data_IF_624456197911
#
_entry.id   IF_624456197911
#
_cell.length_a   1.000
_cell.length_b   1.000
_cell.length_c   1.000
_cell.angle_alpha   90.00
_cell.angle_beta   90.00
_cell.angle_gamma   90.00
#
_symmetry.space_group_name_H-M   'P 1'
#
loop_
_entity.id
_entity.type
_entity.pdbx_description
1 polymer ?
#
# COMPACT_ATOMS: atom_id res chain seq x y z
N UNK A 1 -4.83 -4.89 2.79
CA UNK A 1 -3.35 -5.14 3.25
C UNK A 1 -3.45 -6.61 3.03
N UNK A 2 -2.05 -7.38 2.30
CA UNK A 2 -1.83 -8.91 2.42
C UNK A 2 -0.58 -9.22 3.32
N UNK A 3 -0.70 -10.70 4.04
CA UNK A 3 0.24 -10.69 4.99
C UNK A 3 0.66 -11.95 4.09
N UNK A 4 2.34 -12.47 4.03
CA UNK A 4 2.84 -13.13 3.51
C UNK A 4 4.06 -13.71 4.07
N UNK A 5 3.64 -15.04 4.28
CA UNK A 5 5.41 -15.88 4.61
C UNK A 5 6.42 -15.05 4.88
N UNK A 6 7.66 -14.56 5.86
CA UNK A 6 8.92 -14.05 5.88
C UNK A 6 9.74 -14.40 4.52
N UNK A 7 9.64 -15.49 3.94
CA UNK A 7 10.38 -16.40 2.60
C UNK A 7 9.74 -15.82 1.37
N UNK A 8 8.96 -15.08 1.24
CA UNK A 8 8.21 -14.82 0.00
C UNK A 8 8.29 -13.67 -0.10
N UNK A 9 9.23 -13.00 -1.33
CA UNK A 9 9.51 -11.55 -1.61
C UNK A 9 8.69 -10.78 -1.77
N UNK A 10 8.05 -9.64 -0.98
CA UNK A 10 7.17 -8.87 -1.15
C UNK A 10 6.88 -8.45 -2.63
N UNK A 11 7.59 -7.87 -3.39
CA UNK A 11 7.21 -7.69 -4.86
C UNK A 11 6.24 -8.60 -5.34
N UNK A 12 6.29 -10.03 -5.05
CA UNK A 12 5.55 -10.62 -5.95
C UNK A 12 4.16 -10.41 -5.66
N UNK A 13 3.84 -9.87 -4.38
CA UNK A 13 2.49 -9.57 -4.38
C UNK A 13 1.87 -8.36 -4.80
N UNK A 14 2.31 -7.35 -5.36
CA UNK A 14 2.17 -6.60 -6.10
C UNK A 14 1.03 -6.58 -7.36
N UNK A 15 0.79 -7.46 -7.70
CA UNK A 15 0.04 -8.08 -8.50
C UNK A 15 -1.14 -8.28 -8.08
N UNK A 16 -1.18 -9.26 -6.95
CA UNK A 16 -2.40 -9.40 -6.21
C UNK A 16 -3.25 -8.30 -5.24
N UNK A 17 -2.57 -7.58 -4.91
CA UNK A 17 -2.65 -5.96 -4.36
C UNK A 17 -3.50 -5.29 -5.10
N UNK A 18 -2.92 -4.85 -6.38
CA UNK A 18 -3.45 -4.30 -7.62
C UNK A 18 -5.22 -5.22 -7.77
N UNK A 19 -5.24 -6.46 -8.04
CA UNK A 19 -6.31 -6.92 -8.37
C UNK A 19 -7.58 -7.31 -7.25
N UNK A 20 -6.68 -7.44 -6.49
CA UNK A 20 -7.59 -6.85 -5.21
C UNK A 20 -8.31 -5.68 -4.10
N UNK A 21 -7.55 -4.59 -4.93
CA UNK A 21 -8.50 -3.29 -4.72
C UNK A 21 -10.12 -3.34 -5.23
N UNK A 22 -10.40 -3.17 -4.11
CA UNK A 22 -11.69 -2.57 -4.04
C UNK A 22 -12.20 -1.18 -4.77
N UNK A 23 -13.56 -1.93 -5.45
CA UNK A 23 -14.17 -0.34 -6.36
C UNK A 23 -14.38 0.59 -5.63
N UNK A 24 -14.11 1.59 -5.78
CA UNK A 24 -14.23 2.92 -5.16
C UNK A 24 -15.09 3.77 -5.62
N UNK A 25 -16.22 4.00 -5.20
CA UNK A 25 -17.66 4.70 -5.62
C UNK A 25 -17.32 6.43 -5.78
N UNK A 26 -17.39 6.93 -6.69
CA UNK A 26 -17.58 8.33 -6.74
C UNK A 26 -18.52 9.11 -6.99
N UNK A 27 -18.32 10.06 -6.67
CA UNK A 27 -20.03 10.90 -6.67
C UNK A 27 -20.48 11.01 -7.99
N UNK A 28 -20.02 10.78 -8.95
CA UNK A 28 -20.11 10.67 -10.25
C UNK A 28 -19.38 9.69 -11.34
N UNK A 29 -20.19 9.25 -12.44
CA UNK A 29 -19.53 7.98 -13.39
C UNK A 29 -19.69 6.51 -12.74
N UNK A 30 -18.49 5.94 -13.23
CA UNK A 30 -18.13 4.35 -13.03
C UNK A 30 -17.48 4.53 -11.65
N UNK A 31 -17.64 3.57 -10.63
CA UNK A 31 -16.60 3.25 -9.55
C UNK A 31 -15.52 3.03 -10.27
N UNK A 32 -14.25 3.22 -9.55
CA UNK A 32 -12.79 3.20 -9.78
C UNK A 32 -11.97 1.78 -9.50
N UNK A 33 -11.45 1.23 -10.00
CA UNK A 33 -10.97 -0.06 -9.49
C UNK A 33 -8.99 0.31 -9.96
N UNK A 34 -9.02 0.58 -10.37
CA UNK A 34 -7.46 1.32 -10.18
C UNK A 34 -6.93 2.77 -9.65
N UNK A 35 -6.21 2.58 -9.01
CA UNK A 35 -5.23 4.23 -8.81
C UNK A 35 -4.65 4.42 -10.03
N UNK A 36 -4.72 5.80 -10.04
CA UNK A 36 -3.93 6.88 -10.81
C UNK A 36 -2.48 6.39 -10.65
N UNK A 37 -1.90 6.43 -9.28
CA UNK A 37 -0.64 6.20 -9.77
C UNK A 37 0.01 5.12 -8.61
N UNK A 38 1.07 4.40 -8.49
CA UNK A 38 1.18 3.61 -7.37
C UNK A 38 3.09 4.25 -7.11
N UNK A 39 2.93 4.65 -5.60
CA UNK A 39 4.10 4.43 -5.44
C UNK A 39 4.63 3.31 -4.80
N UNK A 40 5.93 2.89 -4.60
CA UNK A 40 6.46 2.16 -4.25
C UNK A 40 8.36 1.60 -3.67
N UNK A 41 8.34 0.88 -2.89
CA UNK A 41 9.86 0.88 -2.37
C UNK A 41 10.71 0.48 -3.49
N UNK A 42 12.14 0.68 -3.69
CA UNK A 42 13.09 -0.01 -4.49
C UNK A 42 12.73 -1.27 -4.57
N UNK A 43 12.45 -2.20 -3.68
CA UNK A 43 12.48 -3.19 -3.90
C UNK A 43 11.47 -4.01 -5.03
N UNK A 44 10.33 -2.78 -5.13
CA UNK A 44 9.46 -3.29 -6.36
C UNK A 44 9.69 -2.79 -7.59
N UNK A 45 10.80 -1.70 -7.83
CA UNK A 45 11.62 -1.08 -9.24
C UNK A 45 11.96 -1.98 -10.04
N UNK A 46 11.54 -3.52 -10.07
CA UNK A 46 12.22 -4.18 -11.12
C UNK A 46 11.57 -3.92 -12.67
N UNK A 47 11.89 -4.67 -13.66
CA UNK A 47 11.63 -4.00 -14.66
C UNK A 47 10.61 -4.77 -14.82
N UNK A 48 10.06 -5.94 -14.17
CA UNK A 48 8.34 -6.57 -14.81
C UNK A 48 7.48 -6.19 -14.11
N UNK A 49 8.12 -5.64 -12.93
CA UNK A 49 6.34 -5.19 -11.69
C UNK A 49 6.41 -3.37 -12.32
N UNK A 50 7.67 -3.17 -12.87
CA UNK A 50 6.96 -1.37 -13.47
C UNK A 50 6.66 -1.68 -14.96
N UNK A 51 6.84 -2.97 -15.81
CA UNK A 51 6.17 -2.71 -17.35
C UNK A 51 4.78 -3.49 -16.61
N UNK A 52 4.31 -4.62 -15.77
CA UNK A 52 3.36 -4.73 -15.31
C UNK A 52 2.16 -3.80 -15.01
N UNK A 53 3.11 -2.50 -14.15
CA UNK A 53 2.20 -1.11 -13.67
C UNK A 53 1.57 -0.57 -15.04
N UNK A 54 2.72 -0.13 -15.82
CA UNK A 54 2.49 0.68 -16.78
C UNK A 54 1.51 -0.09 -17.79
N UNK A 55 1.73 -1.25 -17.59
CA UNK A 55 0.98 -2.15 -19.02
C UNK A 55 -1.14 -1.85 -18.41
N UNK A 56 -1.40 -1.60 -17.39
CA UNK A 56 -2.15 -1.04 -16.73
C UNK A 56 -3.08 0.15 -16.61
N UNK A 57 -2.15 0.94 -17.19
CA UNK A 57 -2.42 2.66 -17.66
C UNK A 57 -2.44 3.05 -16.17
N UNK A 58 -1.03 3.30 -14.87
CA UNK A 58 -1.24 3.36 -13.55
C UNK A 58 0.40 4.20 -13.87
N UNK A 59 0.27 5.28 -13.66
CA UNK A 59 1.40 6.41 -13.17
C UNK A 59 2.65 5.67 -12.65
N UNK A 60 3.73 5.54 -12.75
CA UNK A 60 4.58 4.45 -11.98
C UNK A 60 5.68 5.71 -11.11
N UNK A 61 5.71 5.95 -9.99
CA UNK A 61 6.62 6.35 -9.20
C UNK A 61 7.49 5.07 -8.09
N UNK A 62 7.80 3.98 -8.40
CA UNK A 62 8.63 3.34 -8.13
C UNK A 62 10.33 3.47 -8.77
N UNK A 63 10.88 3.83 -7.85
CA UNK A 63 12.75 4.22 -8.45
C UNK A 63 13.10 2.37 -8.76
N UNK A 64 13.39 2.67 -10.05
CA UNK A 64 14.00 1.40 -10.72
C UNK A 64 15.42 1.06 -9.77
N UNK A 65 15.42 -0.55 -9.94
CA UNK A 65 16.31 -1.23 -8.67
C UNK A 65 17.96 -1.27 -9.66
N UNK A 66 18.09 -0.59 -10.79
CA UNK A 66 18.72 -0.75 -11.55
C UNK A 66 19.73 0.76 -11.30
N UNK A 67 18.87 2.24 -10.93
CA UNK A 67 19.39 3.07 -10.92
C UNK A 67 20.21 3.24 -10.32
N UNK A 68 21.42 4.35 -9.91
CA UNK A 68 22.20 4.42 -9.09
C UNK A 68 21.69 6.00 -8.47
N UNK A 69 20.97 6.57 -9.30
CA UNK A 69 20.74 7.92 -9.09
C UNK A 69 20.43 7.70 -7.55
N UNK A 70 21.07 8.54 -6.28
CA UNK A 70 20.36 8.49 -5.20
C UNK A 70 19.35 10.57 -5.19
N UNK A 71 18.01 9.89 -4.71
CA UNK A 71 17.19 10.82 -4.44
C UNK A 71 16.37 11.24 -5.73
N UNK A 72 15.45 10.11 -5.49
CA UNK A 72 14.11 10.38 -6.65
C UNK A 72 13.19 11.67 -6.64
N UNK A 73 13.65 12.83 -5.86
CA UNK A 73 12.30 13.86 -5.64
C UNK A 73 11.39 13.52 -4.87
N UNK A 74 11.30 11.93 -4.54
CA UNK A 74 9.96 11.30 -3.66
C UNK A 74 9.80 11.74 -2.29
N UNK A 75 10.71 12.12 -2.04
CA UNK A 75 10.98 12.23 -0.79
C UNK A 75 9.45 12.71 0.16
N UNK A 76 8.92 13.90 0.05
CA UNK A 76 7.42 14.36 0.65
C UNK A 76 6.49 13.11 -0.15
N UNK A 77 6.72 12.42 -0.98
CA UNK A 77 5.24 11.22 -1.50
C UNK A 77 5.55 10.00 -0.48
N UNK A 78 6.89 10.00 -0.71
CA UNK A 78 7.25 9.22 0.70
C UNK A 78 6.95 8.89 1.96
N UNK A 79 7.07 10.44 2.79
CA UNK A 79 6.75 10.95 3.53
C UNK A 79 5.20 10.03 4.47
N UNK A 80 4.00 9.95 3.41
CA UNK A 80 2.91 9.67 3.23
C UNK A 80 2.73 7.95 3.74
N UNK A 81 3.84 7.14 2.94
CA UNK A 81 3.57 5.98 3.02
C UNK A 81 4.39 5.73 4.39
N UNK A 82 5.48 6.27 4.40
CA UNK A 82 6.00 5.77 6.09
C UNK A 82 5.44 5.91 7.49
N UNK A 83 4.52 7.72 7.59
CA UNK A 83 3.57 7.58 8.11
C UNK A 83 2.77 6.46 8.68
N UNK A 84 2.16 6.66 7.38
CA UNK A 84 0.92 5.43 7.28
C UNK A 84 1.39 4.18 7.92
N UNK A 85 2.47 3.13 7.53
CA UNK A 85 2.87 1.80 8.43
C UNK A 85 3.46 3.05 9.39
N UNK A 86 4.06 3.45 9.69
CA UNK A 86 4.37 3.97 11.62
C UNK A 86 2.83 3.86 12.46
N UNK A 87 1.85 3.93 11.95
CA UNK A 87 0.93 4.41 12.13
C UNK A 87 0.43 2.41 13.02
N UNK A 88 0.49 1.68 11.83
CA UNK A 88 0.41 0.29 12.15
C UNK A 88 1.18 0.07 13.50
N UNK A 89 2.68 0.06 13.50
CA UNK A 89 3.17 0.13 14.76
C UNK A 89 2.46 0.32 16.12
N UNK A 90 1.89 1.37 16.42
CA UNK A 90 1.15 1.51 17.33
C UNK A 90 0.10 0.75 18.03
N UNK A 91 -0.34 -0.51 17.03
CA UNK A 91 -0.93 -1.74 17.53
C UNK A 91 0.08 -2.38 17.94
N UNK A 92 0.09 -2.71 19.22
CA UNK A 92 0.95 -4.01 19.94
C UNK A 92 1.23 -4.86 19.24
N UNK A 93 -0.64 -5.74 19.06
CA UNK A 93 -0.36 -7.01 17.86
C UNK A 93 -0.06 -6.96 16.67
N UNK A 94 -0.11 -5.51 16.08
CA UNK A 94 1.04 -5.37 14.85
C UNK A 94 2.52 -5.39 14.56
N UNK A 95 2.45 -5.07 15.78
CA UNK A 95 3.80 -5.07 15.99
C UNK A 95 4.77 -6.27 16.36
N UNK A 96 4.03 -7.18 17.16
CA UNK A 96 4.40 -8.56 17.76
C UNK A 96 3.55 -9.25 17.33
N UNK A 97 3.88 -10.39 16.48
CA UNK A 97 2.67 -11.47 16.07
C UNK A 97 2.86 -12.26 17.06
N UNK A 98 1.85 -12.48 17.99
CA UNK A 98 1.52 -13.74 18.82
C UNK A 98 0.33 -14.64 18.14
N UNK A 99 0.47 -14.34 16.57
CA UNK A 99 -0.72 -15.22 16.18
C UNK A 99 -0.23 -16.20 15.55
N UNK A 100 -1.05 -17.73 15.46
CA UNK A 100 -0.44 -18.86 15.49
C UNK A 100 -0.30 -19.21 14.24
N UNK A 101 -1.57 -18.54 13.43
CA UNK A 101 -2.59 -18.65 11.98
C UNK A 101 -2.52 -17.25 11.00
N UNK A 102 -1.23 -17.50 10.16
CA UNK A 102 -1.82 -16.18 9.61
C UNK A 102 -3.05 -15.43 8.80
N UNK A 103 -3.91 -16.30 8.92
CA UNK A 103 -5.25 -15.47 9.06
C UNK A 103 -5.86 -14.36 9.64
N UNK A 104 -5.27 -15.40 11.06
CA UNK A 104 -5.81 -14.03 12.26
C UNK A 104 -4.99 -12.85 12.08
N UNK A 105 -3.47 -12.90 12.24
CA UNK A 105 -2.74 -11.81 11.89
C UNK A 105 -3.18 -10.58 10.53
N UNK A 106 -3.74 -11.56 9.54
CA UNK A 106 -4.29 -10.74 8.18
C UNK A 106 -5.79 -10.11 8.93
N UNK A 107 -6.40 -10.79 10.03
CA UNK A 107 -7.96 -9.96 10.23
C UNK A 107 -7.39 -8.64 10.84
N UNK A 108 -6.08 -8.69 12.08
CA UNK A 108 -5.56 -7.49 12.97
C UNK A 108 -5.44 -6.70 11.89
N UNK A 109 -4.74 -6.58 10.77
CA UNK A 109 -4.17 -5.85 9.80
C UNK A 109 -5.01 -5.12 9.08
N UNK A 110 -6.29 -5.59 8.88
CA UNK A 110 -7.95 -5.32 7.90
C UNK A 110 -8.31 -4.34 9.02
N UNK A 111 -8.63 -5.01 10.40
CA UNK A 111 -9.11 -4.34 11.35
C UNK A 111 -8.70 -2.78 11.89
N UNK A 112 -6.46 -3.05 11.81
CA UNK A 112 -6.06 -1.71 11.91
C UNK A 112 -6.33 -0.45 10.90
N UNK A 113 -6.77 -1.71 9.85
CA UNK A 113 -6.44 -0.57 8.69
C UNK A 113 -7.68 0.61 8.36
N UNK A 114 -8.82 -0.60 8.82
CA UNK A 114 -10.26 -0.05 8.51
C UNK A 114 -10.61 1.46 9.73
N UNK A 115 -9.93 0.82 11.23
CA UNK A 115 -9.75 2.21 12.18
C UNK A 115 -8.73 3.52 11.83
N UNK A 116 -7.73 3.02 11.34
CA UNK A 116 -7.31 4.44 10.96
C UNK A 116 -7.50 5.12 9.85
N UNK A 117 -8.67 4.08 8.80
CA UNK A 117 -9.64 4.99 7.58
C UNK A 117 -10.48 6.04 8.13
N UNK A 118 -11.10 5.27 9.09
CA UNK A 118 -12.42 5.82 10.01
C UNK A 118 -11.89 7.04 10.39
N UNK A 119 -10.60 6.56 11.17
CA UNK A 119 -10.14 8.25 12.12
C UNK A 119 -9.93 9.47 10.95
N UNK A 120 -8.93 9.04 10.53
CA UNK A 120 -8.63 10.14 9.15
C UNK A 120 -9.68 10.14 7.89
N UNK A 121 -10.92 9.88 7.66
CA UNK A 121 -11.75 10.04 7.04
C UNK A 121 -12.82 10.90 7.91
N UNK A 122 -12.86 10.97 9.21
CA UNK A 122 -13.71 11.22 10.46
C UNK A 122 -13.56 12.61 10.41
N UNK A 123 -11.81 13.24 10.57
CA UNK A 123 -11.17 14.15 11.08
C UNK A 123 -11.02 14.41 9.96
N UNK A 124 -10.90 14.25 8.34
CA UNK A 124 -10.81 15.33 7.16
C UNK A 124 -12.96 15.80 6.99
N UNK A 125 -13.41 15.32 7.84
CA UNK A 125 -14.96 15.83 7.22
C UNK A 125 -15.47 16.40 8.56
N UNK A 126 -14.55 16.60 9.94
CA UNK A 126 -15.35 17.25 10.83
C UNK A 126 -14.23 18.82 11.15
N UNK A 127 -13.48 19.27 10.13
CA UNK A 127 -12.31 20.21 9.72
C UNK A 127 -13.68 21.44 9.30
N UNK A 128 -14.61 21.95 9.99
CA UNK A 128 -15.59 23.43 9.27
C UNK A 128 -15.16 24.03 10.62
#
# INVERSE_FOLDING_TARGET
MQTTPANVPDQHQLQALLDGLPAIRQSRGHPRRKPDAILADRAYGTEREIAMVESRGIENFMARRSSTTHGSGLGQLRYVVERTLACFGHFRRLKFCYERFGTHFQAFHDLAATLLTRTRWANAHLRF
#
